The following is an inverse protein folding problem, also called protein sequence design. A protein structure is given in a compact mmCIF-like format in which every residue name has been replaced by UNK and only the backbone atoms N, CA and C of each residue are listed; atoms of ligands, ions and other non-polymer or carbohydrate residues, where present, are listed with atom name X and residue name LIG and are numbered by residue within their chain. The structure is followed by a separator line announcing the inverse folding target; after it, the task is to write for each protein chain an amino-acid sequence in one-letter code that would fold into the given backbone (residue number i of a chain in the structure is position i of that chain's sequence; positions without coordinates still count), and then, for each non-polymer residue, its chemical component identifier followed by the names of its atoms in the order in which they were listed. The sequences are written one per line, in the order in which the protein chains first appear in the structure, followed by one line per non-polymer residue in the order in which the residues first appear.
data_IF_327385995068
#
_entry.id   IF_327385995068
#
_cell.length_a   1.000
_cell.length_b   1.000
_cell.length_c   1.000
_cell.angle_alpha   90.00
_cell.angle_beta   90.00
_cell.angle_gamma   90.00
#
_symmetry.space_group_name_H-M   'P 1'
#
loop_
_entity.id
_entity.type
_entity.pdbx_description
1 polymer ?
#
# COMPACT_ATOMS: atom_id res chain seq x y z
N UNK A 1 14.87 33.93 11.71
CA UNK A 1 16.06 34.58 11.53
C UNK A 1 17.18 33.08 11.32
N UNK A 2 17.16 32.42 9.87
CA UNK A 2 17.89 31.37 9.64
C UNK A 2 17.96 30.71 8.16
N UNK A 3 17.77 31.59 7.75
CA UNK A 3 17.40 31.17 5.79
C UNK A 3 18.61 32.04 5.19
N UNK A 4 19.82 31.52 5.72
CA UNK A 4 21.07 32.68 4.79
C UNK A 4 22.26 32.21 5.06
N UNK A 5 22.78 30.69 5.19
CA UNK A 5 24.40 30.64 5.48
C UNK A 5 24.41 28.96 4.60
N UNK A 6 23.45 28.73 3.29
CA UNK A 6 23.96 27.38 2.56
C UNK A 6 24.40 27.66 1.24
N UNK A 7 24.34 28.80 0.98
CA UNK A 7 24.28 29.95 -0.27
C UNK A 7 25.66 30.32 -1.14
N UNK A 8 26.49 29.74 0.15
CA UNK A 8 27.63 30.28 0.22
C UNK A 8 29.29 29.19 -0.16
N UNK A 9 29.47 29.05 -1.58
CA UNK A 9 30.42 28.33 -1.96
C UNK A 9 30.16 27.43 -3.00
N UNK A 10 30.01 28.69 -4.18
CA UNK A 10 30.90 27.81 -5.80
C UNK A 10 30.70 29.24 -6.76
N UNK A 11 31.80 30.22 -6.13
CA UNK A 11 32.18 31.49 -7.08
C UNK A 11 33.92 31.06 -7.39
N UNK A 12 34.04 30.84 -8.34
CA UNK A 12 35.11 31.45 -9.15
C UNK A 12 35.73 30.63 -10.36
N UNK A 13 35.51 31.70 -11.45
CA UNK A 13 36.27 31.74 -12.82
C UNK A 13 35.02 31.38 -14.17
N UNK A 14 34.52 32.04 -15.06
CA UNK A 14 35.28 33.04 -15.69
C UNK A 14 34.28 34.15 -16.30
N UNK A 15 34.65 35.26 -16.74
CA UNK A 15 34.75 36.29 -17.77
C UNK A 15 33.87 36.28 -18.66
N UNK A 16 33.25 37.46 -18.55
CA UNK A 16 32.69 38.12 -19.93
C UNK A 16 33.27 37.79 -21.60
N UNK A 17 31.74 37.36 -22.24
CA UNK A 17 31.49 37.33 -23.55
C UNK A 17 30.05 37.70 -24.21
N UNK A 18 30.20 39.28 -24.55
CA UNK A 18 28.63 39.12 -25.39
C UNK A 18 28.55 38.35 -26.71
N UNK A 19 27.48 37.73 -26.27
CA UNK A 19 27.31 37.25 -28.10
C UNK A 19 26.00 36.17 -28.22
N UNK A 20 25.20 37.29 -28.53
CA UNK A 20 23.98 36.48 -29.14
C UNK A 20 24.15 35.52 -30.13
N UNK A 21 23.87 34.71 -30.24
CA UNK A 21 24.06 33.47 -30.65
C UNK A 21 22.81 32.48 -30.72
N UNK A 22 21.93 33.31 -31.74
CA UNK A 22 20.87 32.68 -32.66
C UNK A 22 21.57 31.18 -33.09
N UNK A 23 20.72 29.90 -33.21
CA UNK A 23 21.36 29.01 -33.54
C UNK A 23 21.16 27.10 -32.71
N UNK A 24 19.95 26.56 -33.14
CA UNK A 24 19.35 25.20 -33.14
C UNK A 24 20.27 24.60 -32.35
N UNK A 25 19.57 24.16 -31.10
CA UNK A 25 20.14 22.46 -30.75
C UNK A 25 19.05 22.13 -31.05
N UNK A 26 18.81 21.34 -32.49
CA UNK A 26 17.65 20.16 -33.23
C UNK A 26 18.93 19.29 -32.74
N UNK A 27 18.14 17.84 -32.49
CA UNK A 27 18.58 16.37 -32.36
C UNK A 27 19.39 16.06 -30.88
N UNK A 28 18.55 16.10 -30.16
CA UNK A 28 18.95 15.15 -29.25
C UNK A 28 17.61 14.14 -28.64
N UNK A 29 17.50 13.31 -29.26
CA UNK A 29 16.43 12.27 -29.14
C UNK A 29 16.34 11.65 -27.76
N UNK A 30 15.68 12.31 -26.67
CA UNK A 30 14.66 11.80 -25.70
C UNK A 30 13.45 11.45 -26.36
N UNK A 31 12.70 11.21 -26.79
CA UNK A 31 11.20 11.02 -26.74
C UNK A 31 11.06 11.12 -25.41
N UNK A 32 10.38 11.95 -24.85
CA UNK A 32 10.09 11.59 -23.75
C UNK A 32 8.51 11.51 -23.80
N UNK A 33 8.44 9.84 -23.81
CA UNK A 33 7.46 8.92 -24.01
C UNK A 33 6.37 9.19 -22.38
N UNK A 34 5.80 10.55 -22.91
CA UNK A 34 4.54 10.51 -22.58
C UNK A 34 3.91 9.81 -22.52
N UNK A 35 3.89 8.66 -21.62
CA UNK A 35 3.24 7.69 -20.90
C UNK A 35 1.47 8.49 -21.14
N UNK A 36 0.55 8.26 -21.67
CA UNK A 36 -1.20 8.51 -22.10
C UNK A 36 -1.48 8.52 -20.14
N UNK A 37 -1.84 8.98 -20.15
CA UNK A 37 -2.45 9.32 -18.90
C UNK A 37 -3.36 7.79 -18.54
N UNK A 38 -2.66 7.27 -17.29
CA UNK A 38 -3.52 5.93 -16.77
C UNK A 38 -5.04 5.77 -17.27
N UNK A 39 -5.85 4.72 -18.16
CA UNK A 39 -7.21 4.95 -17.95
C UNK A 39 -7.90 5.30 -16.30
N UNK A 40 -8.98 5.79 -16.47
CA UNK A 40 -9.33 6.32 -15.45
C UNK A 40 -9.92 5.00 -14.40
N UNK A 41 -9.74 4.97 -12.95
CA UNK A 41 -10.39 4.01 -12.32
C UNK A 41 -12.05 3.68 -12.28
N UNK A 42 -12.22 2.53 -12.57
CA UNK A 42 -13.30 2.15 -12.34
C UNK A 42 -14.32 2.89 -11.21
N UNK A 43 -15.52 2.81 -11.41
CA UNK A 43 -15.91 3.61 -10.22
C UNK A 43 -16.47 2.88 -8.72
N UNK A 44 -16.26 3.36 -7.58
CA UNK A 44 -16.64 2.72 -6.55
C UNK A 44 -15.02 2.05 -6.13
N UNK A 45 -13.85 1.92 -6.84
CA UNK A 45 -12.53 2.03 -6.60
C UNK A 45 -11.81 2.98 -6.36
N UNK A 46 -12.15 3.68 -5.08
CA UNK A 46 -10.97 5.11 -5.07
C UNK A 46 -10.56 4.27 -3.14
N UNK A 47 -9.62 5.07 -2.75
CA UNK A 47 -9.03 4.39 -1.58
C UNK A 47 -10.03 4.33 -0.63
N UNK A 48 -10.92 5.59 -0.40
CA UNK A 48 -12.00 5.77 0.46
C UNK A 48 -12.96 4.46 0.09
N UNK A 49 -13.17 3.76 -1.00
CA UNK A 49 -14.16 2.37 -1.20
C UNK A 49 -13.24 1.80 -0.13
N UNK A 50 -11.91 1.07 -0.73
CA UNK A 50 -11.63 0.02 -0.19
C UNK A 50 -11.06 0.63 1.18
N UNK A 51 -10.88 1.52 2.00
CA UNK A 51 -11.31 1.74 3.57
C UNK A 51 -12.42 1.71 4.33
N UNK A 52 -13.47 1.99 3.19
CA UNK A 52 -14.73 1.37 4.02
C UNK A 52 -15.53 0.02 3.79
N UNK A 53 -15.06 -0.31 2.59
CA UNK A 53 -15.06 -1.85 2.67
C UNK A 53 -14.14 -2.54 4.17
N UNK A 54 -13.23 -2.11 4.38
CA UNK A 54 -11.86 -2.67 5.15
C UNK A 54 -12.61 -2.59 6.73
N UNK A 55 -13.15 -1.20 7.25
CA UNK A 55 -13.77 -1.31 7.80
C UNK A 55 -15.41 -1.54 8.25
N UNK A 56 -15.63 -1.76 7.53
CA UNK A 56 -16.93 -2.98 7.22
C UNK A 56 -16.11 -4.28 8.12
N UNK A 57 -15.50 -4.82 7.11
CA UNK A 57 -15.16 -6.39 7.66
C UNK A 57 -14.34 -6.30 8.95
N UNK A 58 -13.78 -5.24 9.50
CA UNK A 58 -13.08 -4.61 10.86
C UNK A 58 -14.29 -4.96 12.11
N UNK A 59 -15.40 -4.54 11.39
CA UNK A 59 -16.72 -3.99 12.50
C UNK A 59 -17.31 -5.52 12.86
N UNK A 60 -17.64 -5.97 11.53
CA UNK A 60 -17.96 -7.50 11.52
C UNK A 60 -17.01 -8.25 12.28
N UNK A 61 -16.00 -8.38 11.95
CA UNK A 61 -14.82 -9.25 12.79
C UNK A 61 -14.97 -8.95 14.41
N UNK A 62 -15.07 -7.92 14.90
CA UNK A 62 -15.30 -7.49 16.15
C UNK A 62 -16.69 -8.31 17.23
N UNK A 63 -17.85 -7.60 16.35
CA UNK A 63 -18.75 -8.21 16.64
C UNK A 63 -18.82 -9.63 16.67
N UNK A 64 -18.48 -10.60 15.92
CA UNK A 64 -17.99 -11.97 15.41
C UNK A 64 -17.11 -12.75 16.82
N UNK A 65 -16.21 -11.53 17.38
CA UNK A 65 -15.32 -11.85 18.07
C UNK A 65 -15.70 -12.14 19.33
N UNK A 66 -16.63 -11.11 19.62
CA UNK A 66 -17.62 -10.47 21.18
C UNK A 66 -18.49 -11.92 21.24
N UNK A 67 -18.81 -12.63 20.11
CA UNK A 67 -19.97 -13.78 20.38
C UNK A 67 -19.20 -15.14 20.91
N UNK A 68 -17.85 -15.21 19.99
CA UNK A 68 -16.77 -16.04 20.12
C UNK A 68 -16.12 -15.78 21.04
N UNK A 69 -15.99 -15.93 21.89
CA UNK A 69 -15.37 -16.23 23.80
C UNK A 69 -14.13 -16.90 23.07
N UNK A 70 -14.10 -17.89 23.14
CA UNK A 70 -13.15 -19.44 22.60
C UNK A 70 -12.39 -18.78 21.36
N UNK A 71 -12.82 -17.90 20.31
CA UNK A 71 -11.87 -17.16 19.18
C UNK A 71 -11.30 -16.20 19.55
N UNK A 72 -11.89 -15.46 20.84
CA UNK A 72 -11.32 -14.12 20.84
C UNK A 72 -10.09 -14.05 21.87
N UNK A 73 -10.53 -15.32 23.19
CA UNK A 73 -9.88 -15.91 23.71
C UNK A 73 -8.08 -16.41 23.02
N UNK A 74 -8.41 -17.41 22.21
CA UNK A 74 -7.49 -18.22 20.89
C UNK A 74 -6.46 -16.86 20.58
N UNK A 75 -7.56 -16.06 19.80
CA UNK A 75 -6.42 -14.34 19.22
C UNK A 75 -5.47 -13.84 20.36
N UNK A 76 -6.37 -13.93 21.63
CA UNK A 76 -5.76 -12.94 22.31
C UNK A 76 -4.70 -13.45 23.30
N UNK A 77 -4.07 -14.84 23.12
CA UNK A 77 -3.56 -15.82 24.05
C UNK A 77 -2.29 -15.82 22.88
N UNK A 78 -2.50 -15.43 21.29
CA UNK A 78 -1.14 -15.63 20.61
C UNK A 78 -0.15 -14.51 21.04
N UNK A 79 -0.63 -13.66 21.46
CA UNK A 79 0.15 -12.28 21.88
C UNK A 79 1.62 -12.67 22.14
N UNK A 80 1.65 -13.71 23.40
CA UNK A 80 2.70 -14.03 23.84
C UNK A 80 3.23 -15.44 23.60
N UNK A 81 2.92 -15.85 22.60
CA UNK A 81 3.50 -16.99 21.73
C UNK A 81 4.99 -16.61 20.85
N UNK A 82 5.23 -17.96 20.69
CA UNK A 82 6.95 -17.51 19.85
C UNK A 82 5.91 -17.71 18.60
N UNK A 83 6.82 -16.72 17.25
CA UNK A 83 6.40 -16.54 16.09
C UNK A 83 6.14 -17.70 15.05
N UNK A 84 7.67 -18.54 15.74
CA UNK A 84 7.43 -19.87 15.09
C UNK A 84 6.35 -20.76 15.09
N UNK A 85 5.79 -20.96 16.13
CA UNK A 85 4.52 -21.55 16.69
C UNK A 85 2.77 -20.81 16.06
N UNK A 86 3.40 -19.96 16.18
CA UNK A 86 1.42 -19.44 15.98
C UNK A 86 0.62 -19.79 14.64
N UNK A 87 1.82 -20.27 13.51
CA UNK A 87 1.26 -21.00 12.14
C UNK A 87 0.16 -22.25 12.68
N UNK A 88 1.49 -22.98 13.27
CA UNK A 88 0.65 -24.55 13.98
C UNK A 88 -0.48 -24.44 15.11
N UNK A 89 -0.29 -23.33 16.16
CA UNK A 89 -1.42 -23.51 16.73
C UNK A 89 -3.04 -22.35 16.06
N UNK A 90 -2.78 -21.97 14.99
CA UNK A 90 -3.93 -21.29 14.59
C UNK A 90 -4.29 -22.67 13.62
N UNK A 91 -3.33 -23.13 12.71
CA UNK A 91 -4.15 -24.71 12.09
C UNK A 91 -4.49 -25.33 12.89
N UNK A 92 -4.12 -26.25 14.31
CA UNK A 92 -5.13 -27.12 14.77
C UNK A 92 -5.67 -26.33 15.29
N UNK A 93 -6.42 -24.74 15.75
CA UNK A 93 -7.80 -24.02 16.26
C UNK A 93 -8.60 -24.72 14.90
N UNK A 94 -7.96 -24.10 14.21
CA UNK A 94 -9.08 -24.43 12.83
C UNK A 94 -9.58 -25.62 12.42
N UNK A 95 -8.83 -26.69 12.79
CA UNK A 95 -8.90 -27.74 12.14
C UNK A 95 -9.94 -28.73 13.64
N UNK A 96 -9.99 -27.88 14.72
CA UNK A 96 -10.72 -28.49 15.66
C UNK A 96 -12.49 -27.78 15.14
N UNK A 97 -12.58 -26.26 14.76
CA UNK A 97 -13.28 -25.34 14.69
C UNK A 97 -13.54 -24.73 13.59
N UNK A 98 -13.57 -25.83 12.23
CA UNK A 98 -13.73 -25.37 11.28
C UNK A 98 -15.06 -24.75 10.52
N UNK A 99 -16.25 -24.44 11.24
CA UNK A 99 -17.21 -23.52 11.58
C UNK A 99 -17.21 -22.22 11.64
N UNK A 100 -16.02 -22.10 12.49
CA UNK A 100 -15.23 -20.86 12.82
C UNK A 100 -14.39 -19.95 11.69
N UNK A 101 -13.78 -21.12 10.93
CA UNK A 101 -13.11 -20.42 10.15
C UNK A 101 -14.07 -20.34 8.71
N UNK A 102 -14.74 -20.98 8.45
CA UNK A 102 -15.63 -20.75 7.42
C UNK A 102 -16.61 -19.74 7.56
N UNK A 103 -17.26 -19.30 8.72
CA UNK A 103 -17.69 -17.68 9.42
C UNK A 103 -16.38 -16.62 9.36
N UNK A 104 -15.69 -16.60 9.55
CA UNK A 104 -14.30 -15.67 9.35
C UNK A 104 -13.45 -15.62 7.89
N UNK A 105 -13.92 -16.66 7.02
CA UNK A 105 -13.77 -16.68 5.67
C UNK A 105 -15.06 -16.23 4.90
N UNK A 106 -16.07 -15.79 5.34
CA UNK A 106 -17.15 -15.01 4.69
C UNK A 106 -17.14 -13.45 4.89
N UNK A 107 -16.58 -13.28 6.43
CA UNK A 107 -16.42 -12.17 7.04
C UNK A 107 -15.57 -11.48 6.23
N UNK A 108 -14.46 -12.27 5.96
CA UNK A 108 -13.26 -11.53 4.91
C UNK A 108 -13.66 -11.25 3.29
N UNK A 109 -14.78 -11.77 2.93
CA UNK A 109 -15.24 -11.82 1.56
C UNK A 109 -14.92 -10.28 0.80
N UNK A 110 -15.70 -9.19 1.60
CA UNK A 110 -16.01 -8.39 0.82
C UNK A 110 -14.50 -7.50 0.51
N UNK A 111 -13.35 -7.94 1.34
CA UNK A 111 -11.87 -7.60 1.08
C UNK A 111 -11.63 -8.50 -0.16
N UNK A 112 -12.10 -9.48 -0.83
CA UNK A 112 -11.39 -10.49 -1.53
C UNK A 112 -12.19 -9.81 -2.86
N UNK A 113 -13.67 -9.39 -2.56
CA UNK A 113 -14.21 -8.86 -3.76
C UNK A 113 -13.85 -8.18 -4.78
N UNK A 114 -13.78 -6.25 -3.12
CA UNK A 114 -13.32 -5.54 -3.77
C UNK A 114 -11.75 -5.27 -4.20
N UNK A 115 -10.72 -6.10 -3.90
CA UNK A 115 -9.24 -6.39 -4.41
C UNK A 115 -9.71 -6.97 -6.07
N UNK A 116 -10.24 -7.53 -6.35
CA UNK A 116 -10.76 -8.44 -7.19
C UNK A 116 -11.15 -7.39 -8.72
N UNK A 117 -12.25 -6.65 -8.14
CA UNK A 117 -13.08 -6.20 -8.93
C UNK A 117 -12.13 -4.84 -9.22
N UNK A 118 -11.71 -4.24 -8.70
CA UNK A 118 -10.54 -2.89 -8.35
C UNK A 118 -8.94 -3.38 -8.72
N UNK A 119 -8.95 -4.46 -9.50
CA UNK A 119 -7.51 -4.97 -9.43
C UNK A 119 -6.74 -4.25 -8.75
N UNK A 120 -7.20 -3.78 -7.04
CA UNK A 120 -6.23 -3.66 -6.10
C UNK A 120 -5.03 -4.33 -5.46
N UNK A 121 -4.06 -4.26 -5.70
CA UNK A 121 -3.31 -5.22 -5.58
C UNK A 121 -2.32 -4.12 -4.14
N UNK A 122 -1.56 -4.70 -3.15
CA UNK A 122 -1.24 -4.24 -2.09
C UNK A 122 -0.03 -3.39 -2.16
N UNK A 123 0.37 -1.95 -1.98
CA UNK A 123 1.45 -1.35 -2.05
C UNK A 123 2.59 -1.76 -2.00
N UNK A 124 2.68 -3.54 -1.27
CA UNK A 124 3.74 -3.85 -0.75
C UNK A 124 4.47 -4.86 -1.87
N UNK A 125 3.91 -4.57 -3.03
CA UNK A 125 4.88 -4.70 -3.94
C UNK A 125 5.46 -3.76 -4.91
N UNK A 126 5.25 -2.24 -4.42
CA UNK A 126 5.86 -1.56 -4.92
C UNK A 126 7.28 -0.99 -4.38
N UNK A 127 7.55 -1.59 -3.46
CA UNK A 127 9.29 -1.19 -2.40
C UNK A 127 10.16 -2.00 -2.82
N UNK A 128 9.91 -2.19 -4.43
CA UNK A 128 10.88 -3.21 -4.89
C UNK A 128 11.16 -2.61 -6.55
N UNK A 129 10.73 -1.83 -6.81
CA UNK A 129 11.15 -0.33 -8.02
C UNK A 129 11.93 0.85 -7.81
N UNK A 130 13.46 0.74 -7.64
CA UNK A 130 14.32 1.42 -7.99
C UNK A 130 15.48 1.32 -7.75
N UNK A 131 16.15 0.90 -8.56
CA UNK A 131 17.91 0.94 -8.55
C UNK A 131 18.23 1.96 -8.83
#
# INVERSE_FOLDING_TARGET
MFLADLFSRRLLVGALGAGAVTGTLMCATAGIAAADPPPPRPANCTAADVAGVASGVAAALSAYLYTHPDLNGFYTGLQDRPKDQIRDEVQNYFNANPQEQADLENIRQPLADIRQRCNWTPLLGQSGGTS
#
